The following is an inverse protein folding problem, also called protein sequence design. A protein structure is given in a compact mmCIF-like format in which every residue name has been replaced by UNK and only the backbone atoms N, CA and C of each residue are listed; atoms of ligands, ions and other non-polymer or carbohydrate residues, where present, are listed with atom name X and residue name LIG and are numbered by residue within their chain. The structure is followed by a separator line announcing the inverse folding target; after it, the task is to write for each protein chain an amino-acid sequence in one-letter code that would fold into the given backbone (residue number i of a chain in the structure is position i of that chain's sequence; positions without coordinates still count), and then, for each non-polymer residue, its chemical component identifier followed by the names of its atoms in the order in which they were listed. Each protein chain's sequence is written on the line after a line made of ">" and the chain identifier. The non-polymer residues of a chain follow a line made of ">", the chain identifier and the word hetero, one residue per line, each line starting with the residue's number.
data_IF_796148053834
#
_entry.id   IF_796148053834
#
_cell.length_a   1.000
_cell.length_b   1.000
_cell.length_c   1.000
_cell.angle_alpha   90.00
_cell.angle_beta   90.00
_cell.angle_gamma   90.00
#
_symmetry.space_group_name_H-M   'P 1'
#
loop_
_entity.id
_entity.type
_entity.pdbx_description
1 polymer ?
#
# COMPACT_ATOMS: atom_id res chain seq x y z
N UNK A 1 -0.34 20.62 14.50
CA UNK A 1 0.89 21.35 14.27
C UNK A 1 0.87 21.88 13.17
N UNK A 2 1.77 22.99 13.03
CA UNK A 2 1.62 24.15 11.73
C UNK A 2 2.65 23.33 11.04
N UNK A 3 2.83 22.71 10.26
CA UNK A 3 3.98 22.20 9.07
C UNK A 3 4.65 23.25 8.92
N UNK A 4 5.95 22.80 8.95
CA UNK A 4 6.99 24.27 8.76
C UNK A 4 6.91 24.38 7.15
N UNK A 5 7.18 25.93 7.03
CA UNK A 5 7.35 26.50 6.07
C UNK A 5 7.42 25.70 4.74
N UNK A 6 9.15 25.03 5.10
CA UNK A 6 9.47 23.97 3.95
C UNK A 6 8.46 22.81 3.72
N UNK A 7 7.63 22.76 4.48
CA UNK A 7 6.60 21.37 4.14
C UNK A 7 5.69 22.13 3.57
N UNK A 8 5.13 23.16 3.72
CA UNK A 8 3.80 23.50 2.80
C UNK A 8 4.54 24.30 1.40
N UNK A 9 5.71 24.19 1.27
CA UNK A 9 5.96 24.48 -0.01
C UNK A 9 6.45 23.40 -1.16
N UNK A 10 6.91 22.20 0.06
CA UNK A 10 7.03 21.09 -0.94
C UNK A 10 5.33 20.15 -1.52
N UNK A 11 4.59 20.56 -0.57
CA UNK A 11 3.22 20.06 -0.56
C UNK A 11 2.75 21.16 -1.65
N UNK A 12 3.11 22.06 -1.69
CA UNK A 12 2.49 23.17 -3.49
C UNK A 12 3.30 22.62 -4.31
N UNK A 13 4.66 22.13 -4.14
CA UNK A 13 5.15 21.99 -5.42
C UNK A 13 4.88 20.68 -6.02
N UNK A 14 4.01 19.78 -5.14
CA UNK A 14 3.79 18.32 -5.60
C UNK A 14 2.40 18.77 -6.27
N UNK A 15 1.70 19.62 -5.82
CA UNK A 15 0.48 19.92 -6.56
C UNK A 15 0.60 20.73 -8.11
N UNK A 16 1.75 21.86 -7.88
CA UNK A 16 1.96 22.04 -9.35
C UNK A 16 2.43 21.39 -10.43
N UNK A 17 3.39 19.87 -9.95
CA UNK A 17 3.18 19.13 -11.04
C UNK A 17 2.46 17.86 -11.02
N UNK A 18 0.79 18.38 -10.66
CA UNK A 18 -0.05 17.36 -10.75
C UNK A 18 0.54 16.05 -10.10
N UNK A 19 1.46 15.82 -9.11
CA UNK A 19 1.57 14.75 -8.30
C UNK A 19 1.39 14.39 -7.06
N UNK A 20 0.88 13.22 -6.74
CA UNK A 20 0.22 12.97 -5.37
C UNK A 20 1.09 13.60 -4.05
N UNK A 21 0.84 14.47 -2.96
CA UNK A 21 1.65 14.82 -2.29
C UNK A 21 1.93 14.18 -1.29
N UNK A 22 3.63 13.30 -1.27
CA UNK A 22 3.82 12.05 -0.05
C UNK A 22 3.57 12.38 1.56
N UNK A 23 3.84 13.98 1.14
CA UNK A 23 3.38 14.29 3.02
C UNK A 23 2.41 15.10 2.88
N UNK A 24 1.91 15.73 4.27
CA UNK A 24 0.75 16.44 4.89
C UNK A 24 -0.40 16.15 3.44
N UNK A 25 -1.06 15.03 3.12
CA UNK A 25 -2.11 15.63 1.62
C UNK A 25 -3.24 15.73 2.73
N UNK A 26 -3.06 15.28 4.07
CA UNK A 26 -4.56 15.31 4.54
C UNK A 26 -4.94 17.11 5.03
N UNK A 27 -4.00 17.59 4.87
CA UNK A 27 -4.25 18.71 4.71
C UNK A 27 -5.54 19.65 3.59
N UNK A 28 -5.20 19.04 2.52
CA UNK A 28 -5.99 19.36 1.56
C UNK A 28 -7.29 18.39 0.73
N UNK A 29 -7.21 17.17 1.78
CA UNK A 29 -8.31 16.23 1.50
C UNK A 29 -9.58 16.93 1.83
N UNK A 30 -11.02 16.55 0.54
CA UNK A 30 -11.84 17.15 0.75
C UNK A 30 -12.69 16.43 -0.02
N UNK A 31 -13.58 16.01 0.39
CA UNK A 31 -15.03 15.05 -0.18
C UNK A 31 -14.54 13.86 -0.57
N UNK A 32 -14.24 13.52 0.24
CA UNK A 32 -13.49 11.90 0.17
C UNK A 32 -14.23 10.88 1.50
N UNK A 33 -15.12 11.68 1.96
CA UNK A 33 -15.69 10.93 3.42
C UNK A 33 -16.03 9.38 2.98
N UNK A 34 -17.12 9.54 2.21
CA UNK A 34 -17.27 8.07 1.74
C UNK A 34 -16.37 6.90 1.35
N UNK A 35 -15.41 7.26 0.92
CA UNK A 35 -14.37 6.31 0.48
C UNK A 35 -13.77 6.39 1.44
N UNK A 36 -13.34 7.33 2.21
CA UNK A 36 -12.50 6.65 3.93
C UNK A 36 -13.61 6.01 4.66
N UNK A 37 -14.61 6.35 4.65
CA UNK A 37 -15.43 5.43 5.90
C UNK A 37 -15.26 3.90 5.34
N UNK A 38 -15.44 3.75 4.07
CA UNK A 38 -15.76 2.58 3.85
C UNK A 38 -14.11 1.90 3.73
N UNK A 39 -12.96 2.48 3.81
CA UNK A 39 -11.49 2.09 4.03
C UNK A 39 -12.14 1.37 5.56
N UNK A 40 -12.24 2.67 6.09
CA UNK A 40 -12.56 2.59 7.52
C UNK A 40 -13.11 1.19 8.03
N UNK A 41 -14.13 0.94 7.71
CA UNK A 41 -14.98 -0.50 7.49
C UNK A 41 -14.42 -1.78 6.85
N UNK A 42 -13.19 -1.64 6.52
CA UNK A 42 -12.68 -2.75 5.90
C UNK A 42 -11.88 -2.44 6.76
N UNK A 43 -10.60 -2.19 7.15
CA UNK A 43 -10.54 -2.60 8.24
C UNK A 43 -10.36 -3.55 9.55
N UNK A 44 -11.83 -2.65 10.12
CA UNK A 44 -12.29 -3.31 11.29
C UNK A 44 -12.35 -5.32 10.82
N UNK A 45 -12.90 -5.34 9.41
CA UNK A 45 -12.66 -6.51 9.10
C UNK A 45 -11.79 -7.41 9.07
N UNK A 46 -10.48 -6.48 8.51
CA UNK A 46 -9.51 -7.58 8.47
C UNK A 46 -8.97 -7.79 10.19
N UNK A 47 -8.99 -6.61 10.88
CA UNK A 47 -8.56 -6.76 12.17
C UNK A 47 -9.30 -8.07 12.71
N UNK A 48 -10.80 -8.46 12.58
CA UNK A 48 -11.56 -9.98 12.35
C UNK A 48 -11.13 -11.30 11.73
N UNK A 49 -9.73 -11.31 11.27
CA UNK A 49 -9.47 -12.66 10.77
C UNK A 49 -10.01 -12.64 9.03
N UNK A 50 -10.24 -11.78 8.45
CA UNK A 50 -10.71 -11.75 7.61
C UNK A 50 -10.03 -10.91 6.26
N UNK A 51 -10.02 -11.71 5.22
CA UNK A 51 -9.06 -11.16 4.06
C UNK A 51 -10.15 -9.80 2.89
N UNK A 52 -9.44 -9.27 2.01
CA UNK A 52 -10.56 -8.59 1.24
C UNK A 52 -9.23 -8.17 0.00
N UNK A 53 -10.18 -7.78 -0.95
CA UNK A 53 -9.33 -7.07 -2.36
C UNK A 53 -10.45 -6.05 -2.77
N UNK A 54 -9.93 -4.76 -2.94
CA UNK A 54 -10.75 -3.38 -3.52
C UNK A 54 -9.68 -3.26 -4.90
N UNK A 55 -10.24 -2.87 -5.30
CA UNK A 55 -10.18 -2.29 -6.50
C UNK A 55 -10.82 -0.99 -6.69
N UNK A 56 -9.74 0.49 -7.11
CA UNK A 56 -10.04 1.78 -7.27
C UNK A 56 -10.05 2.26 -8.68
N UNK A 57 -11.02 2.14 -9.29
CA UNK A 57 -10.87 2.41 -10.60
C UNK A 57 -11.95 3.64 -11.05
N UNK A 58 -10.80 4.74 -11.71
CA UNK A 58 -11.65 5.63 -12.37
C UNK A 58 -10.66 6.39 -13.21
N UNK A 59 -11.08 7.65 -13.92
CA UNK A 59 -10.55 8.17 -14.89
C UNK A 59 -8.80 8.77 -14.35
N UNK A 60 -7.68 9.16 -14.94
CA UNK A 60 -6.21 9.64 -14.95
C UNK A 60 -6.62 10.77 -14.39
N UNK A 61 -5.97 11.59 -13.30
CA UNK A 61 -5.99 12.43 -12.71
C UNK A 61 -7.32 13.21 -11.47
N UNK A 62 -8.38 12.02 -11.61
CA UNK A 62 -9.74 11.73 -10.18
C UNK A 62 -9.05 12.08 -9.05
N UNK A 63 -7.49 11.60 -8.59
CA UNK A 63 -7.18 11.44 -7.28
C UNK A 63 -7.09 10.09 -6.39
N UNK A 64 -6.93 8.89 -7.38
CA UNK A 64 -6.84 7.49 -7.51
C UNK A 64 -5.54 7.46 -6.15
N UNK A 65 -4.55 7.89 -6.63
CA UNK A 65 -3.23 7.38 -5.64
C UNK A 65 -2.88 8.43 -4.83
N UNK A 66 -3.75 9.90 -4.78
CA UNK A 66 -4.15 10.41 -3.56
C UNK A 66 -4.87 10.06 -2.27
N UNK A 67 -5.69 9.23 -2.76
CA UNK A 67 -6.66 8.47 -1.98
C UNK A 67 -6.04 7.52 -1.26
N UNK A 68 -5.16 6.60 -2.19
CA UNK A 68 -4.50 5.77 -1.45
C UNK A 68 -3.18 6.11 -0.84
N UNK A 69 -2.78 7.31 -0.85
CA UNK A 69 -1.70 8.21 0.07
C UNK A 69 -2.77 8.18 1.33
N UNK A 70 -3.81 8.63 1.28
CA UNK A 70 -4.86 8.74 2.58
C UNK A 70 -5.18 7.74 3.20
N UNK A 71 -5.04 6.38 2.35
CA UNK A 71 -5.52 5.05 3.26
C UNK A 71 -4.45 4.71 4.06
N UNK A 72 -3.59 4.51 3.31
CA UNK A 72 -1.75 3.83 3.82
C UNK A 72 -1.70 4.93 5.25
N UNK A 73 -1.89 6.12 5.01
CA UNK A 73 -1.54 7.31 6.51
C UNK A 73 -2.63 6.46 7.42
N UNK A 74 -3.55 6.20 7.33
CA UNK A 74 -5.08 5.60 8.31
C UNK A 74 -4.44 4.53 8.74
N UNK A 75 -4.14 3.93 7.51
CA UNK A 75 -3.51 2.35 7.96
C UNK A 75 -2.18 2.20 8.89
N UNK A 76 -1.33 3.11 8.59
CA UNK A 76 -0.32 2.80 9.60
C UNK A 76 -0.88 3.53 10.93
N UNK A 77 -1.34 4.19 11.12
CA UNK A 77 -1.71 5.16 12.43
C UNK A 77 -2.70 4.25 13.36
N UNK A 78 -3.45 3.19 12.47
CA UNK A 78 -4.07 1.66 13.07
C UNK A 78 -2.98 0.81 13.18
N UNK A 79 -1.48 0.75 12.87
CA UNK A 79 -1.11 -0.45 13.45
C UNK A 79 -1.10 -1.23 12.72
N UNK A 80 -1.04 -1.16 11.23
CA UNK A 80 -0.83 -2.18 10.17
C UNK A 80 0.18 -2.15 9.77
N UNK A 81 1.11 -3.24 9.15
CA UNK A 81 1.87 -3.32 8.24
C UNK A 81 1.57 -3.13 6.72
N UNK A 82 2.17 -1.78 6.28
CA UNK A 82 1.79 -1.75 4.48
C UNK A 82 2.88 -2.23 3.84
N UNK A 83 2.46 -2.46 2.42
CA UNK A 83 3.18 -2.83 1.62
C UNK A 83 2.63 -2.06 0.30
N UNK A 84 3.79 -0.61 -0.61
CA UNK A 84 3.32 -0.15 -1.54
C UNK A 84 3.73 0.09 -2.66
N UNK A 85 3.35 -0.41 -3.58
CA UNK A 85 4.48 -0.40 -5.21
C UNK A 85 3.60 -0.16 -5.94
N UNK A 86 4.17 0.12 -7.43
CA UNK A 86 3.15 0.02 -8.44
C UNK A 86 3.92 -1.15 -9.71
N UNK A 87 2.64 -1.67 -10.29
CA UNK A 87 2.80 -2.17 -11.60
C UNK A 87 4.37 -2.24 -12.43
N UNK A 88 5.43 -2.51 -13.09
CA UNK A 88 5.87 -1.87 -13.75
C UNK A 88 7.00 -3.23 -14.41
N UNK A 89 8.10 -3.08 -14.84
CA UNK A 89 9.08 -4.15 -14.67
C UNK A 89 9.91 -4.81 -14.01
N UNK A 90 9.68 -4.42 -13.01
CA UNK A 90 10.53 -5.30 -11.59
C UNK A 90 9.62 -5.99 -10.82
N UNK A 91 7.99 -6.12 -11.06
CA UNK A 91 6.74 -6.52 -10.38
C UNK A 91 6.02 -6.41 -11.60
N UNK A 92 5.56 -7.47 -12.08
CA UNK A 92 4.01 -8.08 -13.04
C UNK A 92 3.00 -9.24 -11.95
N UNK A 93 2.00 -8.92 -12.31
CA UNK A 93 0.83 -9.46 -11.71
C UNK A 93 0.57 -10.88 -11.94
N UNK A 94 1.38 -10.97 -13.20
CA UNK A 94 1.40 -12.42 -13.46
C UNK A 94 2.83 -13.37 -12.87
N UNK A 95 2.97 -13.27 -12.15
CA UNK A 95 4.19 -13.78 -11.79
C UNK A 95 4.15 -13.56 -9.85
N UNK A 96 3.51 -14.68 -8.83
CA UNK A 96 3.17 -14.51 -7.34
C UNK A 96 3.95 -14.51 -6.64
N UNK A 97 5.47 -15.42 -7.14
CA UNK A 97 6.95 -14.90 -6.98
C UNK A 97 7.54 -13.44 -6.27
N UNK A 98 7.33 -13.10 -7.51
CA UNK A 98 7.34 -11.46 -7.51
C UNK A 98 6.79 -10.85 -6.52
N UNK A 99 5.68 -10.98 -6.55
CA UNK A 99 4.49 -10.33 -5.39
C UNK A 99 5.21 -10.27 -4.22
N UNK A 100 5.63 -11.64 -3.35
CA UNK A 100 6.27 -11.63 -2.42
C UNK A 100 6.74 -10.95 -2.18
N UNK A 101 8.52 -10.86 -3.36
CA UNK A 101 9.45 -9.93 -3.20
C UNK A 101 9.26 -8.54 -3.13
N UNK A 102 7.93 -7.92 -4.26
CA UNK A 102 7.57 -6.75 -4.29
C UNK A 102 7.13 -6.15 -2.70
N UNK A 103 6.21 -7.02 -2.04
CA UNK A 103 5.95 -6.82 -0.65
C UNK A 103 6.73 -6.69 0.47
N UNK A 104 7.92 -7.33 0.75
CA UNK A 104 9.25 -7.44 1.24
C UNK A 104 9.96 -6.18 0.95
N UNK A 105 10.02 -5.72 -0.02
CA UNK A 105 11.24 -4.51 -0.41
C UNK A 105 10.09 -3.12 -0.90
N UNK A 106 9.20 -3.22 -0.54
CA UNK A 106 8.16 -2.08 0.08
C UNK A 106 7.07 -1.43 1.12
N UNK A 107 7.92 -2.07 2.23
CA UNK A 107 7.39 -2.45 3.74
C UNK A 107 6.87 -0.73 4.25
N UNK A 108 6.13 -0.17 4.85
CA UNK A 108 6.12 0.94 5.80
C UNK A 108 6.03 0.32 7.17
N UNK A 109 6.33 1.08 7.95
CA UNK A 109 5.63 1.23 9.07
C UNK A 109 5.46 2.23 10.21
N UNK A 110 4.53 2.46 11.13
CA UNK A 110 3.80 3.92 11.73
C UNK A 110 5.57 4.69 12.26
N UNK A 111 6.39 4.26 12.54
CA UNK A 111 7.69 5.20 13.21
C UNK A 111 8.24 5.56 12.22
N UNK A 112 8.14 5.15 10.34
CA UNK A 112 8.97 5.48 9.53
C UNK A 112 8.24 5.26 8.26
N UNK A 113 6.68 6.48 8.42
CA UNK A 113 5.92 6.24 7.45
C UNK A 113 5.87 7.07 5.93
N UNK A 114 7.08 7.88 5.85
CA UNK A 114 7.53 8.16 4.79
C UNK A 114 8.94 7.11 3.54
N UNK A 115 9.20 6.79 4.31
CA UNK A 115 10.44 5.54 3.73
C UNK A 115 10.46 4.49 4.13
N UNK A 116 10.53 3.48 3.07
CA UNK A 116 10.43 2.09 3.19
C UNK A 116 11.27 1.55 4.51
N UNK A 117 11.00 1.22 4.82
CA UNK A 117 11.28 -0.19 5.97
C UNK A 117 11.83 -1.46 5.81
N UNK A 118 12.83 -1.92 6.16
CA UNK A 118 13.58 -3.38 6.00
C UNK A 118 12.83 -4.20 6.83
N UNK A 119 13.08 -5.42 6.41
CA UNK A 119 12.26 -6.55 7.21
C UNK A 119 12.61 -6.34 8.63
N UNK A 120 14.10 -6.18 9.10
CA UNK A 120 14.45 -6.08 10.37
C UNK A 120 13.62 -4.97 10.94
N UNK A 121 13.35 -3.74 10.71
CA UNK A 121 13.03 -3.04 11.59
C UNK A 121 11.38 -3.70 11.77
N UNK A 122 10.30 -4.46 11.27
CA UNK A 122 9.54 -4.81 11.83
C UNK A 122 9.70 -5.51 13.44
N UNK A 123 11.18 -6.22 13.49
CA UNK A 123 10.59 -6.99 14.46
C UNK A 123 12.25 -6.39 15.77
N UNK A 124 12.60 -5.40 15.12
CA UNK A 124 13.94 -4.37 16.22
C UNK A 124 13.54 -4.53 17.65
N UNK A 125 12.34 -3.56 17.57
CA UNK A 125 11.68 -3.57 19.49
C UNK A 125 11.33 -4.72 19.98
N UNK A 126 10.57 -5.94 18.92
CA UNK A 126 10.11 -7.32 19.71
C UNK A 126 11.48 -7.71 20.13
N UNK A 127 12.20 -7.89 19.29
CA UNK A 127 13.94 -8.68 19.91
C UNK A 127 14.68 -8.20 20.46
N UNK A 128 14.76 -6.45 20.61
CA UNK A 128 15.17 -5.88 22.15
C UNK A 128 14.62 -6.54 22.88
N UNK A 129 13.35 -6.53 23.52
CA UNK A 129 12.44 -6.94 24.39
C UNK A 129 13.03 -8.46 24.88
N UNK A 130 12.97 -8.96 24.06
CA UNK A 130 13.77 -10.19 24.29
C UNK A 130 15.46 -10.32 24.51
N UNK A 131 16.14 -9.59 24.26
CA UNK A 131 17.42 -9.65 25.02
C UNK A 131 17.61 -8.95 26.09
N UNK A 132 16.62 -7.78 26.54
CA UNK A 132 16.74 -7.37 27.76
C UNK A 132 15.85 -7.98 28.92
N UNK A 133 15.30 -8.71 28.26
CA UNK A 133 14.25 -9.54 29.33
C UNK A 133 15.21 -10.64 30.58
N UNK A 134 14.62 -10.25 31.31
CA UNK A 134 15.12 -11.06 32.99
C UNK A 134 15.15 -12.63 33.43
N UNK A 135 13.87 -13.33 32.19
CA UNK A 135 13.28 -14.40 32.34
C UNK A 135 13.75 -15.36 31.01
N UNK A 136 15.08 -15.66 30.79
CA UNK A 136 15.08 -16.54 29.50
C UNK A 136 14.29 -17.48 29.30
N UNK A 137 14.33 -18.53 30.15
CA UNK A 137 13.17 -19.50 29.66
C UNK A 137 11.61 -18.82 29.28
N UNK A 138 11.22 -17.39 29.56
CA UNK A 138 9.63 -16.83 29.26
C UNK A 138 10.42 -16.46 27.70
N UNK A 139 11.60 -15.92 27.69
CA UNK A 139 11.79 -15.58 26.31
C UNK A 139 11.94 -17.34 25.52
N UNK A 140 12.50 -18.18 25.51
CA UNK A 140 13.01 -19.19 24.86
C UNK A 140 11.49 -20.18 24.41
N UNK A 141 10.38 -20.20 25.45
CA UNK A 141 9.50 -20.56 25.05
C UNK A 141 8.51 -19.58 24.30
N UNK A 142 8.68 -18.21 24.12
CA UNK A 142 7.70 -17.06 23.28
C UNK A 142 8.14 -17.14 21.98
N UNK A 143 9.96 -17.26 21.76
CA UNK A 143 10.73 -17.76 20.72
C UNK A 143 9.79 -19.06 19.72
N UNK A 144 9.55 -20.25 20.83
CA UNK A 144 9.36 -21.20 20.61
C UNK A 144 7.84 -21.32 19.41
N UNK A 145 6.95 -20.77 20.70
CA UNK A 145 5.45 -20.86 20.42
C UNK A 145 5.17 -19.82 18.62
N UNK A 146 6.09 -18.67 18.97
CA UNK A 146 5.96 -18.20 17.42
C UNK A 146 6.64 -19.16 15.78
N UNK A 147 7.52 -19.97 16.64
CA UNK A 147 8.28 -20.87 15.41
C UNK A 147 7.61 -21.99 15.36
N UNK A 148 6.70 -22.39 16.05
CA UNK A 148 5.54 -23.18 15.84
C UNK A 148 4.61 -22.79 15.20
N UNK A 149 3.74 -22.54 15.57
CA UNK A 149 2.90 -20.72 14.78
C UNK A 149 3.54 -20.95 13.35
N UNK A 150 4.34 -20.89 12.65
CA UNK A 150 5.19 -20.86 11.42
C UNK A 150 5.11 -21.63 11.10
N UNK A 151 5.56 -22.93 11.58
CA UNK A 151 6.10 -24.22 10.67
C UNK A 151 4.60 -24.86 10.72
N UNK A 152 3.43 -24.12 11.21
CA UNK A 152 1.82 -24.85 9.92
C UNK A 152 1.77 -24.57 8.86
N UNK A 153 2.53 -23.57 8.80
CA UNK A 153 2.00 -22.69 7.32
C UNK A 153 3.67 -23.28 6.48
N UNK A 154 4.57 -23.07 7.01
CA UNK A 154 6.29 -23.01 6.41
C UNK A 154 7.37 -23.44 7.46
N UNK A 155 7.52 -24.81 7.03
CA UNK A 155 8.79 -24.99 8.31
C UNK A 155 9.90 -24.49 7.71
N UNK A 156 10.08 -24.23 6.68
CA UNK A 156 11.32 -23.68 6.07
C UNK A 156 11.52 -22.23 6.53
N UNK A 157 10.56 -21.78 6.73
CA UNK A 157 10.00 -19.74 6.88
C UNK A 157 10.68 -20.46 8.66
N UNK A 158 10.12 -20.88 9.59
CA UNK A 158 9.74 -21.45 11.00
C UNK A 158 11.70 -20.83 11.14
N UNK A 159 12.37 -21.83 9.88
CA UNK A 159 13.92 -22.04 11.12
C UNK A 159 14.29 -21.08 10.42
N UNK A 160 14.22 -20.55 9.38
CA UNK A 160 14.87 -19.53 8.95
C UNK A 160 14.76 -18.05 9.80
N UNK A 161 13.09 -17.93 10.20
CA UNK A 161 13.16 -16.99 10.81
C UNK A 161 13.80 -17.30 12.32
N UNK A 162 14.18 -18.22 12.80
CA UNK A 162 14.55 -19.00 14.16
C UNK A 162 16.03 -18.85 14.04
N UNK A 163 16.78 -19.12 12.92
CA UNK A 163 18.50 -18.45 12.89
C UNK A 163 18.41 -17.42 12.46
N UNK A 164 17.03 -16.20 12.04
CA UNK A 164 17.41 -14.51 12.35
C UNK A 164 17.68 -14.14 13.40
N UNK A 165 16.50 -14.44 14.60
CA UNK A 165 16.26 -14.19 15.90
C UNK A 165 17.71 -14.54 16.84
N UNK A 166 18.20 -15.50 16.44
CA UNK A 166 19.62 -16.44 17.37
C UNK A 166 20.86 -15.51 16.74
N UNK A 167 20.96 -15.59 15.38
CA UNK A 167 21.99 -13.88 14.75
C UNK A 167 21.72 -12.71 15.26
N UNK A 168 20.08 -12.43 15.59
CA UNK A 168 20.32 -10.67 15.99
C UNK A 168 20.47 -11.01 17.54
N UNK A 169 20.21 -11.95 18.03
CA UNK A 169 20.62 -11.89 19.78
C UNK A 169 21.99 -12.19 20.08
N UNK A 170 22.87 -13.42 19.08
CA UNK A 170 24.29 -13.05 19.02
C UNK A 170 25.36 -12.00 18.95
N UNK A 171 24.50 -11.22 17.80
CA UNK A 171 24.84 -9.94 17.21
C UNK A 171 25.85 -10.02 16.18
N UNK A 172 25.69 -11.42 15.74
CA UNK A 172 26.26 -11.55 14.05
C UNK A 172 25.72 -11.26 13.03
N UNK A 173 26.24 -10.06 12.22
CA UNK A 173 25.97 -9.33 11.40
C UNK A 173 25.68 -9.86 9.93
N UNK A 174 26.48 -10.64 9.89
CA UNK A 174 26.83 -11.36 8.83
C UNK A 174 25.53 -12.84 8.73
N UNK A 175 25.15 -13.05 9.60
CA UNK A 175 24.25 -14.33 9.56
C UNK A 175 23.04 -13.65 9.63
N UNK A 176 22.83 -12.20 10.12
CA UNK A 176 21.40 -11.44 10.36
C UNK A 176 21.30 -10.79 8.77
N UNK A 177 22.34 -10.68 7.92
CA UNK A 177 22.15 -9.88 6.47
C UNK A 177 21.85 -11.17 5.89
N UNK A 178 21.92 -12.21 5.66
CA UNK A 178 21.63 -13.40 5.21
C UNK A 178 20.28 -13.96 5.68
N UNK A 179 19.98 -14.40 6.49
CA UNK A 179 18.89 -14.57 7.00
C UNK A 179 17.63 -13.71 6.55
N UNK A 180 17.79 -12.59 6.88
CA UNK A 180 17.27 -11.46 6.26
C UNK A 180 17.02 -11.42 4.59
N UNK A 181 18.04 -11.30 3.90
CA UNK A 181 17.90 -11.46 2.67
C UNK A 181 16.92 -12.89 2.31
N UNK A 182 17.17 -13.66 3.09
CA UNK A 182 16.66 -15.07 2.31
C UNK A 182 15.03 -15.23 2.71
N UNK A 183 14.82 -14.47 4.15
CA UNK A 183 13.68 -14.06 4.52
C UNK A 183 12.23 -13.09 3.37
N UNK A 184 13.12 -11.99 2.88
CA UNK A 184 12.83 -11.35 2.34
C UNK A 184 12.57 -12.09 0.68
N UNK A 185 12.99 -12.93 0.26
CA UNK A 185 12.96 -13.29 -0.80
C UNK A 185 13.84 -12.95 -1.70
N UNK A 186 14.95 -12.52 -1.64
CA UNK A 186 15.98 -12.44 -2.28
C UNK A 186 16.96 -13.68 -2.86
N UNK A 187 17.09 -13.35 -4.11
CA UNK A 187 17.51 -14.47 -5.49
C UNK A 187 19.09 -15.25 -5.13
N UNK A 188 19.54 -13.93 -5.13
CA UNK A 188 21.28 -13.87 -5.27
C UNK A 188 21.78 -13.85 -4.24
N UNK A 189 21.71 -14.92 -3.01
CA UNK A 189 21.88 -14.72 -2.05
C UNK A 189 23.36 -15.95 -2.11
N UNK A 190 24.92 -16.04 -2.42
CA UNK A 190 25.77 -16.69 -2.21
C UNK A 190 25.97 -17.86 -1.31
N UNK A 191 25.88 -19.45 -1.55
CA UNK A 191 25.65 -20.56 -1.58
C UNK A 191 26.55 -20.70 0.28
N UNK A 192 27.66 -20.55 -0.15
CA UNK A 192 28.63 -20.41 1.45
C UNK A 192 27.84 -19.63 2.21
N UNK A 193 27.32 -18.54 1.86
CA UNK A 193 26.69 -17.55 2.95
C UNK A 193 24.88 -18.41 3.54
N UNK A 194 24.67 -19.05 2.74
CA UNK A 194 23.45 -19.76 3.33
C UNK A 194 23.28 -21.05 3.83
N UNK A 195 24.75 -21.65 3.39
CA UNK A 195 24.96 -23.12 4.15
C UNK A 195 25.50 -22.68 5.76
N UNK A 196 26.53 -21.58 5.92
CA UNK A 196 26.84 -20.83 7.23
C UNK A 196 25.60 -20.59 7.95
N UNK A 197 24.26 -20.57 7.81
CA UNK A 197 23.08 -20.50 8.57
C UNK A 197 21.58 -21.71 8.16
N UNK A 198 22.35 -22.82 7.89
CA UNK A 198 21.27 -23.98 7.46
C UNK A 198 20.33 -23.46 6.52
N UNK A 199 20.40 -22.51 5.84
CA UNK A 199 19.28 -22.15 4.86
C UNK A 199 20.04 -22.79 3.30
N UNK A 200 18.44 -23.69 2.93
CA UNK A 200 18.56 -23.64 1.43
C UNK A 200 17.22 -23.44 0.18
N UNK A 201 17.98 -23.42 -1.11
CA UNK A 201 16.46 -22.89 -1.62
C UNK A 201 16.49 -21.44 -1.72
N UNK A 202 15.15 -21.10 -1.75
CA UNK A 202 14.86 -19.40 -1.89
C UNK A 202 13.27 -19.49 -2.21
N UNK A 203 12.56 -18.86 -1.93
CA UNK A 203 11.52 -18.13 -2.58
C UNK A 203 10.95 -18.45 -4.19
N UNK A 204 9.87 -19.30 -4.55
CA UNK A 204 9.73 -19.50 -5.61
C UNK A 204 8.12 -19.43 -6.00
N UNK A 205 7.59 -19.50 -6.82
CA UNK A 205 6.51 -20.05 -7.30
C UNK A 205 5.38 -20.60 -6.41
N UNK A 206 6.23 -21.94 -6.43
CA UNK A 206 5.50 -23.57 -5.27
C UNK A 206 5.69 -22.98 -4.18
N UNK A 207 6.30 -22.22 -3.35
CA UNK A 207 6.10 -21.51 -1.73
C UNK A 207 5.94 -20.15 -1.92
N UNK A 208 5.86 -19.14 -2.50
CA UNK A 208 5.88 -17.74 -2.37
C UNK A 208 4.19 -17.29 -1.56
N UNK A 209 3.51 -18.12 -1.79
CA UNK A 209 1.99 -17.98 -0.52
C UNK A 209 2.25 -18.41 0.63
N UNK A 210 3.19 -19.25 0.78
CA UNK A 210 3.25 -20.02 2.20
C UNK A 210 4.21 -18.94 2.93
N UNK A 211 4.86 -18.73 1.87
CA UNK A 211 5.58 -17.44 2.54
C UNK A 211 5.11 -16.06 3.29
N UNK A 212 3.94 -15.89 2.07
CA UNK A 212 2.96 -14.79 2.90
C UNK A 212 2.30 -14.64 3.62
N UNK A 213 1.77 -16.18 3.95
CA UNK A 213 0.85 -16.65 5.07
C UNK A 213 1.97 -16.88 6.30
N UNK A 214 3.11 -16.87 6.07
CA UNK A 214 3.74 -17.49 7.40
C UNK A 214 4.01 -15.96 8.05
N UNK A 215 4.47 -15.09 7.11
CA UNK A 215 5.14 -13.30 7.05
C UNK A 215 3.59 -12.87 7.66
N UNK A 216 2.44 -13.22 7.33
CA UNK A 216 1.50 -12.32 7.71
C UNK A 216 0.86 -12.89 9.03
N UNK A 217 1.04 -13.89 9.32
CA UNK A 217 1.01 -15.05 10.77
C UNK A 217 2.03 -14.96 11.51
N UNK A 218 2.68 -14.20 11.38
CA UNK A 218 4.39 -13.46 11.92
C UNK A 218 4.10 -12.07 12.80
N UNK A 219 3.34 -11.47 11.73
CA UNK A 219 3.25 -9.71 12.17
C UNK A 219 2.44 -9.54 12.90
N UNK A 220 0.76 -10.63 12.91
CA UNK A 220 0.03 -10.99 13.91
C UNK A 220 0.16 -11.16 14.86
N UNK A 221 1.28 -12.29 15.19
CA UNK A 221 1.70 -12.56 16.54
C UNK A 221 2.42 -11.46 17.11
N UNK A 222 3.05 -10.55 16.40
CA UNK A 222 3.88 -9.19 17.54
C UNK A 222 3.02 -8.26 17.13
N UNK A 223 1.56 -8.05 17.32
CA UNK A 223 0.77 -6.95 17.41
C UNK A 223 0.26 -6.42 16.34
N UNK A 224 0.92 -6.72 15.46
CA UNK A 224 0.27 -5.44 14.35
C UNK A 224 -0.93 -6.17 13.93
N UNK A 225 -2.06 -5.03 13.18
CA UNK A 225 -3.07 -6.18 13.09
C UNK A 225 -3.92 -6.35 11.73
N UNK A 226 -2.29 -6.61 10.82
CA UNK A 226 -2.21 -7.62 9.34
C UNK A 226 -1.66 -6.38 8.48
N UNK A 227 -1.68 -7.06 7.35
CA UNK A 227 -1.10 -6.31 5.85
C UNK A 227 -2.03 -5.94 5.09
N UNK A 228 -1.47 -4.55 4.60
CA UNK A 228 -2.29 -4.15 3.41
C UNK A 228 -1.27 -3.56 2.81
N UNK A 229 -1.67 -4.32 0.97
CA UNK A 229 -0.90 -4.11 -0.28
C UNK A 229 -1.19 -3.07 -0.93
N UNK A 230 -0.84 -2.00 -1.08
CA UNK A 230 -1.08 -1.09 -2.17
C UNK A 230 -0.32 -1.38 -3.31
N UNK A 231 -1.21 -1.48 -4.45
CA UNK A 231 -0.78 -1.78 -5.60
C UNK A 231 -1.20 -0.64 -6.73
N UNK A 232 -0.63 0.32 -7.52
CA UNK A 232 -0.86 1.16 -8.36
C UNK A 232 -0.98 0.75 -9.96
N UNK A 233 -1.29 1.27 -10.68
CA UNK A 233 -1.18 1.29 -11.94
C UNK A 233 -1.74 -0.01 -12.23
N UNK A 234 -2.74 -0.69 -11.95
CA UNK A 234 -3.20 -2.27 -12.69
C UNK A 234 -3.19 -1.99 -13.94
N UNK A 235 -3.96 -0.75 -14.99
CA UNK A 235 -4.28 -0.78 -15.87
C UNK A 235 -2.78 -1.25 -16.87
N UNK A 236 -1.66 -1.38 -16.49
CA UNK A 236 -0.55 -1.55 -17.03
C UNK A 236 -0.60 -3.21 -17.83
N UNK A 237 -1.21 -3.90 -17.05
CA UNK A 237 -2.06 -5.58 -17.29
C UNK A 237 -2.41 -5.40 -18.61
N UNK A 238 -3.16 -4.68 -19.25
CA UNK A 238 -4.03 -4.42 -20.49
C UNK A 238 -3.14 -4.14 -21.54
N UNK A 239 -1.84 -3.74 -21.39
CA UNK A 239 -0.70 -3.35 -22.56
C UNK A 239 0.06 -4.60 -22.58
N UNK A 240 -0.03 -5.73 -21.56
CA UNK A 240 0.66 -7.10 -22.16
C UNK A 240 0.36 -8.01 -22.78
N UNK A 241 1.20 -8.80 -23.27
CA UNK A 241 0.46 -9.45 -24.42
C UNK A 241 -0.82 -10.52 -23.74
N UNK A 242 -1.61 -11.31 -24.35
CA UNK A 242 -2.38 -11.33 -23.91
C UNK A 242 -2.60 -12.95 -23.24
N UNK A 243 -1.37 -13.63 -23.42
CA UNK A 243 -1.15 -15.22 -22.13
C UNK A 243 -0.81 -14.39 -20.99
N UNK A 244 0.47 -13.63 -20.76
CA UNK A 244 0.40 -12.51 -19.50
C UNK A 244 -0.32 -11.97 -19.35
N UNK A 245 -1.54 -11.18 -19.54
CA UNK A 245 -2.58 -10.54 -18.97
C UNK A 245 -3.83 -11.72 -18.17
N UNK A 246 -3.92 -12.55 -19.59
CA UNK A 246 -4.66 -13.74 -18.57
C UNK A 246 -4.15 -14.20 -17.57
N UNK A 247 -2.72 -14.65 -17.38
CA UNK A 247 -2.61 -15.02 -16.01
C UNK A 247 -2.32 -13.99 -15.12
N UNK A 248 -2.54 -12.76 -15.56
CA UNK A 248 -2.70 -11.66 -14.18
C UNK A 248 -3.72 -11.87 -14.06
N UNK A 249 -4.42 -11.55 -14.38
CA UNK A 249 -6.12 -11.92 -14.24
C UNK A 249 -6.48 -13.02 -13.35
N UNK A 250 -6.00 -14.55 -13.74
CA UNK A 250 -6.01 -15.86 -13.06
C UNK A 250 -5.05 -15.48 -11.62
N UNK A 251 -4.23 -14.93 -11.44
CA UNK A 251 -3.49 -14.95 -9.97
C UNK A 251 -4.23 -13.65 -9.39
N UNK A 252 -4.89 -12.50 -9.89
CA UNK A 252 -5.69 -11.74 -9.23
C UNK A 252 -6.91 -12.73 -8.92
N UNK A 253 -8.09 -13.38 -9.34
CA UNK A 253 -8.63 -14.38 -8.85
C UNK A 253 -7.91 -15.16 -7.71
N UNK A 254 -7.18 -15.63 -7.85
CA UNK A 254 -6.67 -16.68 -7.05
C UNK A 254 -6.18 -15.95 -5.48
N UNK A 255 -5.60 -14.37 -5.52
CA UNK A 255 -5.76 -13.15 -4.56
C UNK A 255 -7.06 -13.28 -3.54
N UNK A 256 -8.03 -13.27 -4.62
CA UNK A 256 -9.66 -12.84 -4.16
C UNK A 256 -10.04 -13.81 -3.95
N UNK A 257 -9.92 -15.35 -3.96
CA UNK A 257 -10.47 -16.87 -3.64
C UNK A 257 -9.43 -17.45 -2.11
N UNK A 258 -8.56 -16.83 -2.02
CA UNK A 258 -7.53 -17.08 -0.62
C UNK A 258 -8.08 -15.68 0.24
N UNK A 259 -8.28 -14.77 -0.16
CA UNK A 259 -8.55 -13.96 0.91
C UNK A 259 -10.30 -14.38 1.25
N UNK A 260 -11.33 -14.76 0.50
CA UNK A 260 -12.47 -15.29 0.64
C UNK A 260 -12.42 -16.28 1.53
N UNK A 261 -11.67 -17.41 1.22
CA UNK A 261 -11.80 -18.54 1.63
C UNK A 261 -10.58 -18.34 3.48
N UNK A 262 -10.64 -17.63 4.00
CA UNK A 262 -9.69 -17.49 4.50
C UNK A 262 -8.36 -18.07 5.10
N UNK A 263 -8.01 -18.60 4.39
CA UNK A 263 -6.63 -18.98 3.75
C UNK A 263 -5.19 -17.71 4.22
N UNK A 264 -5.96 -16.58 3.45
CA UNK A 264 -5.20 -15.44 3.99
C UNK A 264 -5.41 -14.23 4.21
N UNK A 265 -6.09 -14.50 5.60
CA UNK A 265 -6.62 -13.57 6.81
C UNK A 265 -5.90 -12.33 6.95
N UNK A 266 -6.08 -11.20 7.65
CA UNK A 266 -5.51 -10.06 8.44
C UNK A 266 -4.67 -9.13 7.38
N UNK A 267 -5.09 -9.69 5.56
CA UNK A 267 -4.24 -9.35 4.77
C UNK A 267 -5.66 -8.36 3.65
N UNK A 268 -5.31 -7.13 3.22
CA UNK A 268 -5.90 -6.21 2.42
C UNK A 268 -5.18 -5.82 0.74
N UNK A 269 -5.57 -6.77 0.05
CA UNK A 269 -5.13 -5.88 -1.05
C UNK A 269 -5.29 -4.78 -2.08
N UNK A 270 -5.09 -3.15 -2.28
CA UNK A 270 -5.83 -2.36 -2.66
C UNK A 270 -5.38 -2.37 -3.53
N UNK A 271 -5.73 -2.54 -5.09
CA UNK A 271 -5.36 -1.75 -6.46
C UNK A 271 -5.71 -0.69 -6.79
N UNK A 272 -5.15 0.08 -7.39
CA UNK A 272 -5.72 0.86 -8.81
C UNK A 272 -5.45 1.36 -9.96
N UNK A 273 -6.84 1.28 -10.65
CA UNK A 273 -6.24 1.52 -12.39
C UNK A 273 -7.52 2.33 -12.67
N UNK A 274 -7.47 2.39 -14.36
CA UNK A 274 -8.03 3.21 -15.07
C UNK A 274 -9.67 2.17 -15.05
N UNK A 275 -10.76 2.81 -15.39
CA UNK A 275 -11.84 2.49 -15.44
C UNK A 275 -12.31 1.30 -16.35
N UNK A 276 -11.13 1.35 -18.02
CA UNK A 276 -10.54 0.42 -18.95
C UNK A 276 -10.18 -0.85 -18.25
N UNK A 277 -10.07 -0.91 -16.94
CA UNK A 277 -9.69 -2.48 -16.44
C UNK A 277 -10.69 -3.49 -16.08
N UNK A 278 -11.96 -2.71 -16.16
CA UNK A 278 -13.05 -3.16 -15.70
C UNK A 278 -13.94 -3.09 -17.55
N UNK A 279 -13.65 -2.07 -17.82
CA UNK A 279 -15.01 -2.03 -18.97
C UNK A 279 -14.84 -2.55 -20.37
N UNK A 280 -13.31 -2.49 -20.27
CA UNK A 280 -12.82 -3.42 -21.83
C UNK A 280 -13.30 -4.58 -22.45
N UNK A 281 -14.30 -4.67 -23.26
CA UNK A 281 -14.68 -5.44 -23.72
C UNK A 281 -13.13 -6.68 -24.63
N UNK A 282 -12.17 -5.85 -24.96
CA UNK A 282 -11.16 -6.95 -25.55
C UNK A 282 -9.84 -7.18 -24.44
N UNK A 283 -9.96 -6.72 -23.40
CA UNK A 283 -8.76 -6.43 -22.88
C UNK A 283 -8.82 -6.43 -21.53
N UNK A 284 -10.31 -6.02 -21.04
CA UNK A 284 -10.22 -6.14 -19.47
C UNK A 284 -11.25 -7.15 -18.79
N UNK A 285 -11.04 -6.91 -17.85
CA UNK A 285 -11.59 -7.93 -16.43
C UNK A 285 -12.72 -9.13 -17.14
N UNK A 286 -13.47 -8.27 -17.89
CA UNK A 286 -15.02 -8.91 -18.76
C UNK A 286 -14.35 -9.85 -19.71
N UNK A 287 -13.30 -10.37 -19.89
CA UNK A 287 -12.52 -11.41 -21.18
C UNK A 287 -12.22 -12.39 -19.97
N UNK A 288 -12.39 -12.37 -18.81
CA UNK A 288 -11.91 -13.47 -17.97
C UNK A 288 -12.89 -13.46 -16.80
N UNK A 289 -14.24 -14.00 -17.88
CA UNK A 289 -15.02 -14.71 -16.84
C UNK A 289 -15.00 -15.31 -15.29
N UNK A 290 -14.32 -15.84 -15.16
CA UNK A 290 -14.21 -16.49 -13.63
C UNK A 290 -13.42 -15.81 -12.57
N UNK A 291 -12.94 -14.35 -13.21
CA UNK A 291 -12.52 -13.03 -12.58
C UNK A 291 -13.39 -12.26 -12.27
N UNK A 292 -14.28 -12.02 -13.53
CA UNK A 292 -15.41 -11.00 -13.42
C UNK A 292 -16.78 -11.51 -12.45
N UNK A 293 -16.62 -12.38 -12.51
CA UNK A 293 -17.55 -13.25 -11.01
C UNK A 293 -17.19 -13.16 -9.88
N UNK A 294 -15.91 -13.50 -9.48
CA UNK A 294 -15.27 -12.51 -8.27
C UNK A 294 -15.54 -11.65 -8.10
N UNK A 295 -15.22 -10.22 -8.75
CA UNK A 295 -15.05 -9.25 -8.56
C UNK A 295 -16.85 -8.65 -8.29
N UNK A 296 -17.61 -9.82 -8.90
CA UNK A 296 -19.19 -9.17 -8.56
C UNK A 296 -19.86 -7.75 -8.99
N UNK A 297 -19.51 -7.42 -9.94
CA UNK A 297 -19.62 -6.06 -10.76
C UNK A 297 -21.03 -5.57 -10.71
N UNK A 298 -21.86 -6.95 -10.24
CA UNK A 298 -23.12 -5.87 -10.46
C UNK A 298 -23.77 -5.41 -8.84
N UNK A 299 -23.11 -5.24 -7.96
CA UNK A 299 -23.69 -5.19 -6.62
C UNK A 299 -23.50 -3.30 -6.15
N UNK A 300 -24.24 -3.08 -5.24
CA UNK A 300 -23.93 -1.57 -4.96
C UNK A 300 -22.13 -1.72 -4.72
N UNK A 301 -21.56 -0.04 -5.01
CA UNK A 301 -20.41 -0.01 -4.60
C UNK A 301 -19.57 -0.20 -2.93
N UNK A 302 -20.59 -0.15 -1.90
CA UNK A 302 -19.97 -0.29 -1.15
C UNK A 302 -19.62 -1.11 -0.12
N UNK A 303 -20.28 -2.77 -1.03
CA UNK A 303 -19.89 -3.90 -0.62
C UNK A 303 -19.44 -4.55 -1.68
N UNK A 304 -19.13 -4.37 -2.77
CA UNK A 304 -18.56 -4.38 -3.77
C UNK A 304 -16.74 -4.87 -3.80
N UNK A 305 -16.16 -5.31 -4.48
CA UNK A 305 -14.81 -5.43 -4.74
C UNK A 305 -14.19 -4.23 -5.53
N UNK A 306 -15.10 -3.89 -6.16
CA UNK A 306 -14.93 -2.30 -7.23
C UNK A 306 -15.10 -1.26 -6.47
N UNK A 307 -14.76 -0.01 -6.63
CA UNK A 307 -15.19 1.12 -6.15
C UNK A 307 -14.58 1.94 -7.05
N UNK A 308 -15.21 2.69 -7.86
CA UNK A 308 -15.53 3.93 -8.78
C UNK A 308 -14.76 5.09 -8.01
N UNK A 309 -13.62 5.76 -8.43
CA UNK A 309 -13.39 6.91 -7.86
C UNK A 309 -13.28 8.41 -9.25
N UNK A 310 -14.79 9.21 -8.99
CA UNK A 310 -14.71 10.29 -9.75
C UNK A 310 -13.81 11.81 -9.19
N UNK A 311 -14.24 12.42 -10.30
CA UNK A 311 -13.24 13.72 -9.91
C UNK A 311 -14.39 14.46 -8.72
N UNK A 312 -13.43 15.39 -7.98
CA UNK A 312 -14.44 16.51 -6.85
C UNK A 312 -15.51 16.83 -7.55
N UNK A 313 -16.64 16.82 -6.82
CA UNK A 313 -18.08 17.67 -6.95
C UNK A 313 -17.55 18.77 -6.32
N UNK A 314 -18.40 20.12 -7.21
CA UNK A 314 -18.26 21.33 -6.47
C UNK A 314 -17.98 21.88 -5.43
N UNK A 315 -18.37 21.27 -4.59
CA UNK A 315 -18.31 21.44 -3.11
C UNK A 315 -17.50 21.58 -2.55
N UNK A 316 -16.55 20.00 -2.75
CA UNK A 316 -15.25 19.42 -2.46
C UNK A 316 -14.45 20.27 -3.40
N UNK A 317 -14.53 20.75 -4.44
CA UNK A 317 -13.29 21.72 -5.15
C UNK A 317 -13.44 23.20 -4.33
N UNK A 318 -14.13 23.76 -4.10
CA UNK A 318 -14.61 24.68 -3.25
C UNK A 318 -14.16 24.60 -1.85
N UNK A 319 -13.79 23.65 -1.27
CA UNK A 319 -13.01 23.16 0.08
C UNK A 319 -12.27 23.14 0.07
N UNK A 320 -11.51 22.22 -1.11
CA UNK A 320 -9.61 22.41 -1.45
C UNK A 320 -9.63 23.38 -1.64
N UNK A 321 -9.85 24.34 -2.78
CA UNK A 321 -9.29 25.99 -2.77
C UNK A 321 -9.52 26.33 -1.37
N UNK A 322 -10.57 26.30 -0.61
CA UNK A 322 -10.10 27.35 1.17
C UNK A 322 -8.99 26.31 1.28
N UNK A 323 -8.58 25.37 1.42
CA UNK A 323 -7.39 24.73 1.68
C UNK A 323 -6.07 25.10 1.45
N UNK A 324 -6.36 25.39 -0.48
CA UNK A 324 -5.18 25.60 -0.50
C UNK A 324 -4.51 26.64 -0.27
N UNK A 325 -5.58 27.77 -0.27
CA UNK A 325 -5.44 29.44 -0.29
C UNK A 325 -5.00 29.62 1.25
N UNK A 326 -5.56 29.02 2.42
CA UNK A 326 -4.90 28.75 3.61
C UNK A 326 -3.18 28.35 3.58
N UNK A 327 -2.90 27.19 2.75
CA UNK A 327 -1.22 27.08 2.68
C UNK A 327 -0.96 28.18 2.02
N UNK A 328 -1.27 29.02 1.04
CA UNK A 328 -0.44 30.00 0.67
C UNK A 328 -0.51 31.04 1.75
N UNK A 329 -1.55 31.31 2.29
CA UNK A 329 -1.50 32.46 3.85
C UNK A 329 -0.55 32.55 4.45
N UNK A 330 -0.26 31.07 4.65
CA UNK A 330 0.78 30.89 6.32
C UNK A 330 2.49 31.27 5.78
N UNK A 331 2.61 31.77 4.47
CA UNK A 331 4.14 31.90 3.90
C UNK A 331 4.10 33.30 2.95
N UNK A 332 2.69 33.88 2.71
CA UNK A 332 2.86 34.83 1.73
C UNK A 332 1.36 35.64 2.07
N UNK A 333 1.38 37.03 1.56
CA UNK A 333 0.33 37.99 1.72
C UNK A 333 -0.31 37.88 0.75
N UNK A 334 -1.86 37.18 0.73
CA UNK A 334 -2.56 36.96 -0.64
C UNK A 334 -3.36 38.71 -1.13
N UNK A 335 -3.60 38.96 -2.35
CA UNK A 335 -4.43 40.25 -2.56
C UNK A 335 -5.65 39.99 -1.85
N UNK A 336 -5.68 41.24 -1.66
CA UNK A 336 -7.96 41.22 -0.76
C UNK A 336 -8.32 40.90 -1.95
N UNK A 337 -8.64 41.00 -2.79
CA UNK A 337 -9.32 40.84 -4.08
C UNK A 337 -9.52 38.72 -4.38
N UNK A 338 -8.59 37.74 -3.79
CA UNK A 338 -8.52 36.69 -4.30
C UNK A 338 -9.47 36.14 -2.90
N UNK A 339 -10.22 35.33 -3.53
CA UNK A 339 -11.37 34.46 -2.82
C UNK A 339 -11.29 33.23 -3.21
N UNK A 340 -11.72 32.19 -2.12
CA UNK A 340 -12.18 31.09 -2.20
C UNK A 340 -12.98 31.10 -3.68
N UNK A 341 -14.42 31.68 -3.31
CA UNK A 341 -15.14 31.45 -4.81
C UNK A 341 -14.98 32.01 -5.83
N UNK A 342 -14.22 33.10 -5.97
CA UNK A 342 -13.74 33.94 -6.89
C UNK A 342 -12.58 33.11 -7.50
N UNK A 343 -11.86 32.35 -7.12
CA UNK A 343 -10.98 31.51 -8.10
C UNK A 343 -11.80 30.27 -7.98
N UNK A 344 -12.41 29.81 -7.46
CA UNK A 344 -13.57 28.82 -8.02
C UNK A 344 -14.20 28.52 -9.25
N UNK A 345 -15.01 30.10 -8.94
CA UNK A 345 -15.42 30.57 -10.23
C UNK A 345 -15.00 31.12 -11.49
N UNK A 346 -13.31 31.43 -11.85
CA UNK A 346 -12.68 31.61 -12.56
C UNK A 346 -12.19 30.10 -13.20
N UNK A 347 -11.93 29.38 -12.47
CA UNK A 347 -10.88 28.39 -12.88
C UNK A 347 -11.92 27.25 -13.49
N UNK A 348 -13.17 27.22 -13.33
CA UNK A 348 -14.21 26.85 -13.76
C UNK A 348 -14.85 27.05 -14.55
N UNK A 349 -14.73 28.49 -15.47
CA UNK A 349 -15.30 28.85 -16.66
C UNK A 349 -14.37 28.25 -17.64
N UNK A 350 -13.05 27.90 -17.18
CA UNK A 350 -12.11 26.87 -17.95
C UNK A 350 -12.58 25.22 -18.17
N UNK A 351 -13.52 25.06 -17.57
CA UNK A 351 -14.30 23.53 -17.67
C UNK A 351 -13.03 22.60 -17.50
N UNK A 352 -12.19 22.38 -16.05
CA UNK A 352 -11.92 21.53 -16.01
C UNK A 352 -12.42 20.30 -15.68
N UNK A 353 -11.34 19.07 -16.56
CA UNK A 353 -11.83 17.77 -17.20
C UNK A 353 -11.81 17.00 -15.53
N UNK A 354 -11.37 17.38 -14.77
CA UNK A 354 -10.51 16.09 -13.91
C UNK A 354 -10.19 16.91 -12.92
N UNK A 355 -10.26 16.82 -11.97
CA UNK A 355 -9.68 17.15 -10.36
C UNK A 355 -8.24 17.37 -10.57
N UNK A 356 -7.25 16.56 -10.72
CA UNK A 356 -6.08 17.31 -11.36
C UNK A 356 -6.19 18.65 -11.98
N UNK A 357 -6.32 18.70 -12.73
CA UNK A 357 -6.33 20.16 -14.17
C UNK A 357 -6.95 20.85 -12.88
N UNK A 358 -7.85 20.56 -12.10
CA UNK A 358 -8.54 21.77 -11.62
C UNK A 358 -7.11 22.18 -10.41
N UNK A 359 -6.97 21.45 -9.79
CA UNK A 359 -5.57 21.42 -8.75
C UNK A 359 -4.38 22.24 -9.54
N UNK A 360 -3.73 22.30 -10.62
CA UNK A 360 -2.84 22.51 -10.96
C UNK A 360 -2.99 24.07 -11.76
N UNK A 361 -4.48 24.33 -12.07
CA UNK A 361 -4.29 25.79 -12.50
C UNK A 361 -5.14 26.72 -11.42
N UNK A 362 -5.49 26.07 -10.13
CA UNK A 362 -5.73 26.62 -8.77
C UNK A 362 -4.02 26.82 -8.61
N UNK A 363 -3.04 26.23 -8.46
CA UNK A 363 -1.73 26.66 -8.11
C UNK A 363 -1.07 27.46 -9.09
N UNK A 364 -1.19 27.83 -10.73
CA UNK A 364 -0.57 28.35 -11.64
C UNK A 364 -1.44 29.50 -11.58
N UNK A 365 -2.62 29.83 -11.14
CA UNK A 365 -3.40 30.91 -11.41
C UNK A 365 -2.66 31.66 -9.34
N UNK A 366 -2.81 31.35 -8.51
CA UNK A 366 -2.14 31.50 -7.24
C UNK A 366 -0.30 32.14 -7.26
N UNK A 367 0.13 31.51 -7.68
CA UNK A 367 1.85 31.54 -8.27
C UNK A 367 1.85 33.24 -9.18
N UNK A 368 0.54 33.12 -10.42
CA UNK A 368 1.28 34.80 -11.05
C UNK A 368 0.12 35.66 -10.38
N UNK A 369 -0.21 35.58 -8.89
CA UNK A 369 -0.69 36.77 -7.56
C UNK A 369 0.92 37.12 -7.08
N UNK A 370 1.18 35.98 -6.74
CA UNK A 370 2.62 36.65 -5.63
C UNK A 370 4.07 36.94 -6.28
N UNK A 371 4.32 36.85 -8.12
CA UNK A 371 4.97 37.31 -8.83
C UNK A 371 4.22 38.35 -8.95
#
# INVERSE_FOLDING_TARGET
>A
MFSTEAEVKNLINALRNGTAPYKHHTMILSGRDDEINSFKKALKLIENDTGLVKILVGDYGVGKSFLMGTYKHIALNEDYVIASFQINNGYRLNKLEDLYYAIMHNLYLKHNPESKSSFDAIFDLWIENLKNSPFPEQTSHEIQTVCDALSKFNLTFSRAFLSYIRSKIRGDPEATTTTSAWLSGEQHIPQGLKQKVDLTGGVDKTNSLDFLKSFVKLITLLDYKGLIVFIDELDLVLHDRSDIRLSAYDNLKYLIDLTTSGELPNTFFVFTGTKEVITSEEKGVLTHTALAQRLNLNVPEDSGSVLHISSLEPIALLELTKKVLKLYSSFTTLPNHISAETLYDEINKSEPKVTRHYVTKLIERLDTEIL
#
